data_IF_863984120459
#
_entry.id   IF_863984120459
#
_cell.length_a   1.000
_cell.length_b   1.000
_cell.length_c   1.000
_cell.angle_alpha   90.00
_cell.angle_beta   90.00
_cell.angle_gamma   90.00
#
_symmetry.space_group_name_H-M   'P 1'
#
loop_
_entity.id
_entity.type
_entity.pdbx_description
1 polymer ?
#
# COMPACT_ATOMS: atom_id res chain seq x y z
N UNK A 1 13.67 17.42 11.36
CA UNK A 1 12.11 16.64 10.66
C UNK A 1 11.54 16.36 12.23
N UNK A 2 10.37 16.40 12.44
CA UNK A 2 9.16 15.65 13.51
C UNK A 2 9.01 14.37 12.91
N UNK A 3 8.69 12.94 13.37
CA UNK A 3 8.13 12.24 13.05
C UNK A 3 6.92 11.65 14.44
N UNK A 4 6.19 11.07 14.19
CA UNK A 4 5.13 10.83 15.36
C UNK A 4 5.39 8.90 15.37
N UNK A 5 5.84 8.56 16.70
CA UNK A 5 5.55 7.25 16.88
C UNK A 5 3.97 6.44 17.29
N UNK A 6 3.14 5.83 16.89
CA UNK A 6 2.22 5.62 16.84
C UNK A 6 2.55 4.10 17.47
N UNK A 7 2.55 3.61 18.67
CA UNK A 7 2.05 2.07 19.22
C UNK A 7 0.91 1.38 18.27
N UNK A 8 1.28 0.22 18.40
CA UNK A 8 0.06 -1.14 17.75
C UNK A 8 -1.06 -0.85 18.80
N UNK A 9 -0.72 -0.75 19.64
CA UNK A 9 -1.97 -0.63 21.07
C UNK A 9 -2.83 0.15 20.66
N UNK A 10 -4.46 -0.24 20.73
CA UNK A 10 -5.47 -0.19 20.76
C UNK A 10 -5.41 1.52 22.30
N UNK A 11 -5.66 2.88 21.68
CA UNK A 11 -5.41 3.66 22.96
C UNK A 11 -4.32 4.06 23.24
N UNK A 12 -3.17 3.72 22.64
CA UNK A 12 -1.29 3.95 22.81
C UNK A 12 -1.52 5.59 22.59
N UNK A 13 -0.88 6.30 22.83
CA UNK A 13 -0.47 7.72 23.09
C UNK A 13 0.39 7.75 22.06
N UNK A 14 0.26 8.66 20.75
CA UNK A 14 1.39 8.87 20.02
C UNK A 14 2.40 9.48 20.45
N UNK A 15 3.49 9.25 20.35
CA UNK A 15 5.01 9.98 20.61
C UNK A 15 5.21 10.76 19.26
N UNK A 16 5.44 12.43 20.14
CA UNK A 16 6.61 12.86 18.84
C UNK A 16 7.92 12.56 19.10
N UNK A 17 8.32 12.44 18.20
CA UNK A 17 10.00 12.43 17.69
C UNK A 17 10.88 13.12 17.28
N UNK A 18 12.00 13.45 17.62
CA UNK A 18 12.72 14.86 16.57
C UNK A 18 14.15 13.50 15.95
N UNK A 19 14.20 13.79 15.32
CA UNK A 19 14.91 13.58 14.07
C UNK A 19 16.41 13.98 14.27
N UNK A 20 17.73 13.55 15.22
CA UNK A 20 18.49 13.75 14.88
C UNK A 20 19.59 13.65 13.54
N UNK A 21 19.74 12.10 13.44
CA UNK A 21 20.36 11.83 12.45
C UNK A 21 19.87 10.60 11.26
N UNK A 22 20.05 10.80 10.59
CA UNK A 22 19.55 9.74 9.42
C UNK A 22 20.20 9.22 8.27
N UNK A 23 21.00 7.70 8.83
CA UNK A 23 21.58 6.85 7.30
C UNK A 23 21.14 5.61 7.33
N UNK A 24 21.86 5.40 5.72
CA UNK A 24 21.22 3.92 5.34
C UNK A 24 22.44 2.58 6.30
N UNK A 25 21.74 1.94 6.52
CA UNK A 25 22.64 0.59 6.77
C UNK A 25 22.28 -0.78 6.41
N UNK A 26 23.03 -1.28 5.75
CA UNK A 26 22.56 -2.78 5.63
C UNK A 26 21.10 -2.72 4.74
N UNK A 27 20.69 -2.14 4.15
CA UNK A 27 19.27 -1.95 3.07
C UNK A 27 18.81 -1.62 4.25
N UNK A 28 18.63 -0.88 5.34
CA UNK A 28 17.66 -0.53 6.39
C UNK A 28 18.00 1.09 6.43
N UNK A 29 16.94 1.48 6.80
CA UNK A 29 16.93 3.23 7.13
C UNK A 29 17.41 2.92 8.84
N UNK A 30 18.47 3.62 9.41
CA UNK A 30 18.60 4.10 10.58
C UNK A 30 18.23 5.11 11.07
N UNK A 31 17.61 5.73 12.42
CA UNK A 31 17.00 7.00 12.73
C UNK A 31 17.78 7.19 13.88
N UNK A 32 18.26 8.21 14.05
CA UNK A 32 18.76 8.69 15.77
C UNK A 32 17.74 10.02 15.90
N UNK A 33 17.21 9.15 17.25
CA UNK A 33 15.81 10.34 17.60
C UNK A 33 16.65 11.38 18.72
N UNK A 34 16.41 12.62 19.05
CA UNK A 34 16.66 13.35 20.74
C UNK A 34 15.64 12.60 21.76
N UNK A 35 16.92 12.39 22.93
CA UNK A 35 16.54 11.96 23.91
C UNK A 35 16.12 10.15 23.71
N UNK A 36 16.64 10.03 22.57
CA UNK A 36 16.40 7.69 22.34
C UNK A 36 17.99 7.86 22.73
N UNK A 37 18.70 7.67 23.46
CA UNK A 37 20.79 7.61 24.19
C UNK A 37 20.65 6.05 24.58
N UNK A 38 19.31 5.61 24.75
CA UNK A 38 20.36 4.16 25.37
C UNK A 38 19.26 3.10 24.86
N UNK A 39 19.60 1.81 24.65
CA UNK A 39 18.90 0.35 24.28
C UNK A 39 17.56 0.77 24.56
N UNK A 40 17.57 0.79 25.98
CA UNK A 40 16.26 0.74 26.83
C UNK A 40 15.09 2.03 26.13
N UNK A 41 15.51 2.72 26.04
CA UNK A 41 14.80 3.90 25.37
C UNK A 41 14.10 3.70 23.93
N UNK A 42 15.33 3.03 23.34
CA UNK A 42 14.74 2.28 21.73
C UNK A 42 14.02 1.40 22.00
N UNK A 43 14.01 0.34 23.01
CA UNK A 43 12.81 -0.47 23.17
C UNK A 43 12.24 -0.46 23.08
N UNK A 44 11.56 1.10 23.76
CA UNK A 44 10.09 1.43 24.22
C UNK A 44 9.22 2.11 22.83
N UNK A 45 10.15 2.35 21.16
CA UNK A 45 9.98 2.40 20.39
C UNK A 45 9.51 1.24 19.34
N UNK A 46 9.98 -0.18 19.77
CA UNK A 46 9.68 -1.36 19.37
C UNK A 46 8.57 -1.58 19.00
N UNK A 47 8.09 -1.89 17.36
CA UNK A 47 6.81 -2.02 16.80
C UNK A 47 5.84 -0.78 16.51
N UNK A 48 6.14 0.34 17.29
CA UNK A 48 5.82 1.75 16.92
C UNK A 48 5.27 1.58 15.21
N UNK A 49 4.59 2.59 14.83
CA UNK A 49 4.81 2.52 13.08
C UNK A 49 5.18 4.20 13.41
N UNK A 50 6.10 5.12 12.40
CA UNK A 50 6.17 6.13 12.34
C UNK A 50 5.81 6.55 11.44
N UNK A 51 4.85 7.71 11.73
CA UNK A 51 4.07 9.15 10.83
C UNK A 51 4.82 10.01 10.48
N UNK A 52 4.42 10.68 9.42
CA UNK A 52 5.04 11.61 9.44
C UNK A 52 4.07 12.93 8.71
N UNK A 53 3.57 14.07 9.38
CA UNK A 53 2.75 14.86 9.17
C UNK A 53 3.07 15.30 7.51
N UNK A 54 1.24 15.30 7.42
CA UNK A 54 1.32 15.72 5.99
C UNK A 54 1.80 16.53 5.12
N UNK A 55 2.07 18.23 6.13
CA UNK A 55 2.74 18.98 5.85
C UNK A 55 4.42 19.11 5.94
N UNK A 56 4.49 18.01 6.22
CA UNK A 56 6.06 17.87 5.88
C UNK A 56 6.33 16.36 5.28
N UNK A 57 5.46 16.28 4.19
CA UNK A 57 5.94 15.40 3.20
C UNK A 57 6.48 16.16 2.17
N UNK A 58 7.65 15.49 1.50
CA UNK A 58 8.95 16.30 0.56
C UNK A 58 7.36 15.96 -0.58
N UNK A 59 7.30 17.13 -1.83
CA UNK A 59 6.93 17.13 -2.92
C UNK A 59 7.00 15.85 -4.06
N UNK A 60 6.24 15.07 -4.44
CA UNK A 60 6.38 13.95 -5.57
C UNK A 60 7.02 14.75 -7.06
N UNK A 61 7.61 13.83 -7.76
CA UNK A 61 8.21 13.54 -9.07
C UNK A 61 6.62 13.83 -9.44
N UNK A 62 6.50 14.67 -10.83
CA UNK A 62 5.11 14.24 -11.57
C UNK A 62 4.94 12.50 -12.03
N UNK A 63 4.05 12.29 -11.81
CA UNK A 63 3.65 10.86 -11.30
C UNK A 63 3.66 10.02 -10.59
N UNK A 64 4.25 10.41 -9.67
CA UNK A 64 4.45 9.60 -8.45
C UNK A 64 3.10 9.95 -7.13
N UNK A 65 2.79 8.78 -6.64
CA UNK A 65 1.54 9.40 -5.61
C UNK A 65 2.33 8.45 -4.64
N UNK A 66 1.83 8.91 -3.14
CA UNK A 66 1.64 8.21 -1.83
C UNK A 66 1.12 7.21 -1.76
N UNK A 67 1.23 6.01 -1.48
CA UNK A 67 0.30 4.68 -1.06
C UNK A 67 -0.50 5.37 -0.28
N UNK A 68 -0.96 6.31 0.79
CA UNK A 68 -1.28 6.08 1.36
C UNK A 68 -2.81 7.18 0.90
N UNK A 69 -2.44 8.21 -0.08
CA UNK A 69 -3.58 8.97 -1.19
C UNK A 69 -4.24 8.04 -1.91
N UNK A 70 -3.82 7.06 -2.34
CA UNK A 70 -4.39 5.60 -3.58
C UNK A 70 -5.24 5.49 -2.55
N UNK A 71 -4.99 4.77 -1.45
CA UNK A 71 -5.76 4.33 -0.37
C UNK A 71 -6.92 4.61 -0.10
N UNK A 72 -8.32 3.96 -0.27
CA UNK A 72 -9.47 4.31 -0.74
C UNK A 72 -9.95 5.14 -1.65
N UNK A 73 -9.26 5.44 -2.84
CA UNK A 73 -9.50 6.09 -4.19
C UNK A 73 -10.44 4.88 -4.80
N UNK A 74 -11.38 5.27 -5.50
CA UNK A 74 -11.96 4.54 -6.48
C UNK A 74 -11.55 4.38 -7.82
N UNK A 75 -11.31 3.06 -8.43
CA UNK A 75 -10.29 2.70 -9.43
C UNK A 75 -11.53 2.72 -10.67
N UNK A 76 -11.47 3.78 -11.81
CA UNK A 76 -12.41 3.70 -12.80
C UNK A 76 -11.67 2.72 -13.76
N UNK A 77 -12.43 1.95 -14.57
CA UNK A 77 -11.91 1.42 -16.40
C UNK A 77 -12.50 2.16 -17.23
N UNK A 78 -12.23 3.10 -17.84
CA UNK A 78 -13.10 3.23 -19.48
C UNK A 78 -14.26 3.82 -18.86
N UNK A 79 -14.40 4.55 -17.29
CA UNK A 79 -14.87 5.31 -16.83
C UNK A 79 -16.26 4.61 -16.14
N UNK A 80 -16.10 3.22 -16.05
CA UNK A 80 -17.04 2.86 -15.21
C UNK A 80 -16.17 2.49 -13.93
N UNK A 81 -16.66 2.82 -13.07
CA UNK A 81 -15.76 1.89 -11.30
C UNK A 81 -16.01 0.10 -11.14
N UNK A 82 -14.79 0.00 -10.91
CA UNK A 82 -14.54 -1.17 -10.79
C UNK A 82 -14.48 -1.81 -9.10
N UNK A 83 -14.25 -0.89 -7.96
CA UNK A 83 -14.21 -0.83 -7.00
C UNK A 83 -13.04 0.27 -6.47
N UNK A 84 -13.24 0.03 -5.09
CA UNK A 84 -12.00 1.16 -4.41
C UNK A 84 -10.82 0.17 -3.76
N UNK A 85 -10.10 1.25 -3.88
CA UNK A 85 -8.14 0.49 -3.29
C UNK A 85 -8.52 0.74 -1.49
N UNK A 86 -8.02 -1.03 -1.33
CA UNK A 86 -7.74 -1.14 -0.10
C UNK A 86 -6.34 -1.35 0.38
N UNK A 87 -5.39 -1.55 -0.51
CA UNK A 87 -4.00 -1.60 -0.65
C UNK A 87 -3.34 -1.39 -1.31
N UNK A 88 -2.15 -1.41 -1.41
CA UNK A 88 -1.14 -1.52 -2.82
C UNK A 88 -0.19 -2.23 -2.39
N UNK A 89 0.09 -3.51 -3.27
CA UNK A 89 1.25 -4.14 -2.84
C UNK A 89 2.47 -4.46 -4.49
N UNK A 90 3.79 -4.13 -3.13
CA UNK A 90 4.67 -3.96 -3.79
C UNK A 90 5.45 -5.51 -4.13
N UNK A 91 6.32 -5.60 -5.15
CA UNK A 91 7.53 -6.92 -5.74
C UNK A 91 6.53 -8.34 -6.33
N UNK A 92 5.62 -8.25 -6.50
CA UNK A 92 4.83 -9.13 -7.28
C UNK A 92 4.90 -9.09 -8.93
N UNK A 93 5.76 -8.00 -9.24
CA UNK A 93 6.12 -7.45 -10.52
C UNK A 93 6.90 -6.20 -10.72
N UNK A 94 7.09 -5.60 -12.23
CA UNK A 94 7.36 -4.42 -11.88
C UNK A 94 6.59 -3.24 -11.55
N UNK A 95 5.48 -3.06 -12.05
CA UNK A 95 4.71 -2.76 -11.31
C UNK A 95 3.91 -3.33 -10.12
N UNK A 96 3.61 -1.94 -8.92
CA UNK A 96 2.65 -2.13 -7.59
C UNK A 96 1.43 -2.43 -8.34
N UNK A 97 0.91 -3.54 -7.48
CA UNK A 97 -0.46 -3.97 -7.56
C UNK A 97 -1.48 -3.32 -6.96
N UNK A 98 -2.57 -2.65 -6.94
CA UNK A 98 -3.67 -2.06 -6.68
C UNK A 98 -4.64 -3.11 -5.81
N UNK A 99 -4.51 -3.37 -4.81
CA UNK A 99 -6.08 -4.16 -3.90
C UNK A 99 -7.33 -3.46 -4.29
N UNK A 100 -7.59 -3.96 -5.37
CA UNK A 100 -9.11 -3.57 -5.72
C UNK A 100 -10.35 -4.02 -4.98
N UNK A 101 -11.12 -3.42 -4.05
CA UNK A 101 -12.44 -4.19 -3.06
C UNK A 101 -13.57 -3.50 -4.76
N UNK A 102 -14.35 -4.26 -5.21
CA UNK A 102 -15.32 -4.35 -5.97
C UNK A 102 -16.69 -4.78 -5.31
N UNK A 103 -17.68 -4.85 -5.79
CA UNK A 103 -18.77 -5.27 -5.30
C UNK A 103 -19.28 -6.79 -4.77
N UNK A 104 -18.21 -7.75 -5.50
CA UNK A 104 -18.16 -9.29 -5.32
C UNK A 104 -17.05 -10.02 -4.75
N UNK A 105 -16.02 -9.35 -5.08
CA UNK A 105 -14.50 -9.85 -4.74
C UNK A 105 -13.40 -9.14 -4.74
N UNK A 106 -12.41 -8.91 -4.39
CA UNK A 106 -11.42 -8.31 -4.36
C UNK A 106 -10.08 -8.53 -5.54
N UNK A 107 -9.94 -6.90 -6.35
CA UNK A 107 -8.99 -7.80 -7.84
C UNK A 107 -7.97 -7.08 -7.59
N UNK A 108 -6.70 -7.69 -8.13
CA UNK A 108 -5.46 -7.22 -8.17
C UNK A 108 -5.25 -6.39 -9.53
N UNK A 109 -4.83 -4.68 -9.51
CA UNK A 109 -4.95 -4.17 -10.59
C UNK A 109 -3.49 -3.91 -10.83
N UNK A 110 -2.69 -3.95 -11.77
CA UNK A 110 -1.49 -3.18 -11.71
C UNK A 110 -1.42 -1.69 -11.89
N UNK A 111 -0.88 -1.33 -11.19
CA UNK A 111 -0.70 0.43 -11.38
C UNK A 111 0.46 0.79 -12.08
N UNK A 112 0.41 0.71 -13.54
CA UNK A 112 1.48 0.30 -14.55
C UNK A 112 1.19 1.99 -15.40
N UNK A 113 1.95 2.59 -15.95
CA UNK A 113 1.89 3.61 -16.46
C UNK A 113 1.15 3.65 -17.39
N UNK A 114 1.55 3.04 -18.36
CA UNK A 114 0.55 2.25 -19.67
C UNK A 114 -0.54 1.95 -19.37
N UNK A 115 -1.41 2.11 -18.39
CA UNK A 115 -2.94 1.81 -17.80
C UNK A 115 -3.50 2.98 -17.41
N UNK A 116 -2.65 3.71 -16.38
CA UNK A 116 -3.05 5.28 -15.90
C UNK A 116 -3.38 5.77 -16.77
N UNK A 117 -4.57 6.52 -16.67
CA UNK A 117 -5.23 7.67 -17.21
C UNK A 117 -4.90 9.08 -16.61
N UNK A 118 -5.31 8.80 -15.14
CA UNK A 118 -5.27 10.15 -14.26
C UNK A 118 -5.04 9.55 -12.90
N UNK A 119 -4.84 10.07 -11.95
CA UNK A 119 -4.96 10.14 -9.97
C UNK A 119 -4.84 11.49 -9.98
N UNK A 120 -6.61 11.51 -8.83
CA UNK A 120 -7.23 12.57 -8.78
C UNK A 120 -7.48 12.37 -6.97
N UNK A 121 -5.99 13.02 -6.52
CA UNK A 121 -5.80 12.08 -4.69
C UNK A 121 -7.22 13.31 -4.11
N UNK A 122 -7.80 14.13 -4.66
CA UNK A 122 -8.77 15.07 -3.73
C UNK A 122 -10.32 14.56 -4.19
N UNK A 123 -10.40 14.20 -5.11
CA UNK A 123 -11.84 13.72 -5.97
C UNK A 123 -11.64 11.94 -5.14
N UNK A 124 -10.51 11.42 -4.74
CA UNK A 124 -10.82 9.80 -4.40
C UNK A 124 -10.77 9.04 -5.54
N UNK A 125 -10.11 9.61 -6.72
CA UNK A 125 -10.25 9.19 -8.14
C UNK A 125 -9.29 8.39 -8.45
N UNK A 126 -8.94 6.66 -9.52
CA UNK A 126 -7.80 6.71 -10.41
C UNK A 126 -8.69 6.26 -11.50
N UNK A 127 -8.34 6.55 -12.67
CA UNK A 127 -8.79 6.62 -13.89
C UNK A 127 -7.75 5.50 -14.64
N UNK A 128 -7.86 4.34 -15.07
CA UNK A 128 -7.36 3.65 -16.04
C UNK A 128 -8.35 2.91 -17.19
N UNK A 129 -7.35 2.93 -17.96
CA UNK A 129 -8.03 2.15 -19.29
C UNK A 129 -6.83 0.60 -19.37
N UNK A 130 -7.89 -0.40 -18.61
CA UNK A 130 -6.86 -1.65 -18.48
C UNK A 130 -7.67 -2.41 -19.56
N UNK A 131 -6.27 -3.42 -20.04
CA UNK A 131 -6.65 -4.21 -21.34
C UNK A 131 -8.03 -5.32 -20.91
N UNK A 132 -8.61 -6.08 -22.10
CA UNK A 132 -9.65 -6.35 -21.43
C UNK A 132 -9.37 -8.27 -21.30
N UNK A 133 -10.01 -8.46 -20.17
CA UNK A 133 -9.94 -9.99 -19.51
C UNK A 133 -8.95 -9.61 -18.16
N UNK A 134 -8.49 -8.28 -18.07
CA UNK A 134 -7.55 -8.64 -17.14
C UNK A 134 -8.03 -8.64 -15.87
N UNK A 135 -9.47 -7.75 -15.50
CA UNK A 135 -10.12 -7.68 -14.60
C UNK A 135 -10.95 -9.49 -14.23
N UNK A 136 -10.82 -10.34 -15.65
CA UNK A 136 -11.15 -11.67 -14.87
C UNK A 136 -10.16 -12.81 -14.57
N UNK A 137 -8.62 -12.24 -15.09
CA UNK A 137 -7.65 -13.32 -14.86
C UNK A 137 -6.64 -13.16 -13.51
N UNK A 138 -7.43 -11.72 -12.96
CA UNK A 138 -6.64 -11.14 -11.93
C UNK A 138 -7.62 -11.32 -10.74
N UNK A 139 -8.77 -11.86 -11.16
CA UNK A 139 -9.33 -11.99 -9.95
C UNK A 139 -9.32 -13.50 -9.10
N UNK A 140 -9.02 -13.42 -7.69
CA UNK A 140 -8.66 -14.61 -7.30
C UNK A 140 -9.55 -15.61 -7.27
N UNK A 141 -8.95 -16.78 -7.80
CA UNK A 141 -10.29 -18.24 -7.64
C UNK A 141 -11.24 -18.24 -6.50
N UNK A 142 -12.29 -18.17 -7.37
CA UNK A 142 -13.77 -18.76 -6.30
C UNK A 142 -13.35 -19.84 -5.49
N UNK A 143 -14.36 -19.90 -4.14
CA UNK A 143 -14.25 -21.17 -3.67
C UNK A 143 -13.96 -22.65 -4.26
N UNK A 144 -14.94 -22.05 -5.27
CA UNK A 144 -15.46 -23.33 -6.38
C UNK A 144 -14.51 -23.50 -7.35
N UNK A 145 -13.40 -22.96 -7.66
CA UNK A 145 -12.61 -23.06 -8.48
C UNK A 145 -11.61 -23.61 -7.81
N UNK A 146 -11.20 -23.06 -6.73
CA UNK A 146 -10.14 -24.05 -5.61
C UNK A 146 -10.12 -25.00 -5.63
N UNK A 147 -11.47 -25.52 -5.15
CA UNK A 147 -11.83 -27.11 -4.95
C UNK A 147 -11.58 -27.87 -6.21
N UNK A 148 -12.20 -27.24 -7.73
CA UNK A 148 -11.77 -28.20 -8.53
C UNK A 148 -10.64 -28.41 -9.06
N UNK A 149 -9.34 -27.32 -8.76
CA UNK A 149 -8.18 -27.40 -9.36
C UNK A 149 -7.49 -28.13 -8.40
N UNK A 150 -8.22 -28.49 -6.63
CA UNK A 150 -7.50 -29.29 -5.85
C UNK A 150 -8.04 -30.87 -5.91
N UNK A 151 -9.00 -31.29 -6.73
CA UNK A 151 -9.25 -32.17 -7.11
C UNK A 151 -8.54 -32.59 -8.20
N UNK A 152 -8.63 -31.61 -9.11
CA UNK A 152 -7.62 -32.29 -10.80
C UNK A 152 -6.48 -32.08 -10.13
N UNK A 153 -5.97 -31.74 -9.13
CA UNK A 153 -4.46 -32.08 -8.94
C UNK A 153 -3.91 -33.25 -8.12
N UNK A 154 -5.37 -34.23 -7.21
CA UNK A 154 -5.39 -35.54 -6.92
C UNK A 154 -5.72 -36.40 -8.12
N UNK A 155 -6.19 -36.32 -8.91
CA UNK A 155 -6.37 -37.05 -10.10
C UNK A 155 -5.17 -37.83 -10.97
N UNK A 156 -4.02 -36.89 -10.95
CA UNK A 156 -2.70 -36.48 -11.58
C UNK A 156 -1.59 -37.45 -11.10
N UNK A 157 -1.72 -38.07 -9.52
CA UNK A 157 -0.74 -39.27 -8.83
C UNK A 157 -1.03 -40.19 -8.65
#
# INVERSE_FOLDING_TARGET
MVLWALPREANAIRRELEVEDLWPHKGLLVLKFAGVDSISDAETLLGCELQVPQSQRSELQAGWNYVSDLVGCAVLDRGREIGQIEDVQFGAGEAPLLMVRGASRLVEVPFAEAYLESVDVIRKQVRMNLPEGLLEVNAPLSAEEKREQAQAGRKKR
#
